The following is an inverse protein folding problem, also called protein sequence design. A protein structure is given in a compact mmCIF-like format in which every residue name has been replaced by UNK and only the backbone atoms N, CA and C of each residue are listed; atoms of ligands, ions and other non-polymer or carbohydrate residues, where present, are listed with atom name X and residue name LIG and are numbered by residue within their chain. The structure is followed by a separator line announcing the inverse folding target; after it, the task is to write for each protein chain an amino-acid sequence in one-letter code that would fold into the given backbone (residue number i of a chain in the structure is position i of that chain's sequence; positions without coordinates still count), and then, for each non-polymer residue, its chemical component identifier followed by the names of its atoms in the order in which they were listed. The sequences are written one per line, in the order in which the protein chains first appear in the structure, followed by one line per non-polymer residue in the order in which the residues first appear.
data_IF_673278049478
#
_entry.id   IF_673278049478
#
_cell.length_a   1.000
_cell.length_b   1.000
_cell.length_c   1.000
_cell.angle_alpha   90.00
_cell.angle_beta   90.00
_cell.angle_gamma   90.00
#
_symmetry.space_group_name_H-M   'P 1'
#
loop_
_entity.id
_entity.type
_entity.pdbx_description
1 polymer ?
#
# COMPACT_ATOMS: atom_id res chain seq x y z
N UNK A 1 19.65 28.73 13.45
CA UNK A 1 19.53 30.26 14.09
C UNK A 1 21.09 30.52 14.08
N UNK A 2 22.01 30.17 12.97
CA UNK A 2 23.11 31.31 12.96
C UNK A 2 23.40 30.92 11.19
N UNK A 3 22.87 32.57 10.67
CA UNK A 3 23.17 32.74 9.21
C UNK A 3 22.76 34.37 9.17
N UNK A 4 22.79 35.24 9.96
CA UNK A 4 22.31 36.55 9.37
C UNK A 4 23.57 37.69 9.96
N UNK A 5 24.74 37.37 10.08
CA UNK A 5 26.11 37.99 10.58
C UNK A 5 26.44 38.56 9.02
N UNK A 6 26.90 38.15 8.19
CA UNK A 6 27.62 38.30 7.48
C UNK A 6 27.81 39.10 6.53
N UNK A 7 26.59 39.60 5.97
CA UNK A 7 25.93 40.69 4.66
C UNK A 7 26.59 41.91 4.91
N UNK A 8 26.58 42.62 5.72
CA UNK A 8 27.24 43.99 5.80
C UNK A 8 28.37 44.21 5.33
N UNK A 9 29.47 43.28 5.94
CA UNK A 9 30.91 43.53 5.58
C UNK A 9 30.95 43.41 4.65
N UNK A 10 30.46 42.56 3.48
CA UNK A 10 31.45 42.20 2.30
C UNK A 10 31.05 43.71 1.21
N UNK A 11 29.66 43.86 1.54
CA UNK A 11 29.39 45.07 0.91
C UNK A 11 30.41 46.62 0.89
N UNK A 12 30.47 46.58 2.10
CA UNK A 12 30.96 47.99 2.81
C UNK A 12 32.67 47.60 2.34
N UNK A 13 33.40 46.47 2.50
CA UNK A 13 34.47 46.76 2.12
C UNK A 13 34.43 46.85 0.25
N UNK A 14 33.95 45.78 -0.55
CA UNK A 14 34.05 46.06 -1.70
C UNK A 14 33.73 48.09 -2.50
N UNK A 15 32.65 48.68 -1.64
CA UNK A 15 32.53 50.00 -2.24
C UNK A 15 33.87 50.71 -1.67
N UNK A 16 34.15 50.27 -0.56
CA UNK A 16 35.45 51.67 0.07
C UNK A 16 36.37 50.77 -1.00
N UNK A 17 37.04 49.93 -1.58
CA UNK A 17 37.86 49.31 -2.58
C UNK A 17 37.52 49.91 -4.13
N UNK A 18 36.44 50.21 -4.64
CA UNK A 18 36.19 50.83 -5.72
C UNK A 18 36.73 52.40 -5.58
N UNK A 19 36.03 52.87 -4.52
CA UNK A 19 36.75 54.29 -3.74
C UNK A 19 37.94 54.72 -3.69
N UNK A 20 38.94 53.81 -2.90
CA UNK A 20 40.01 53.86 -2.79
C UNK A 20 40.68 53.80 -3.98
N UNK A 21 40.58 52.72 -4.87
CA UNK A 21 41.03 53.01 -5.89
C UNK A 21 41.12 53.87 -7.27
N UNK A 22 39.75 54.65 -7.30
CA UNK A 22 39.84 55.39 -7.70
C UNK A 22 40.38 56.93 -7.31
N UNK A 23 40.12 57.24 -6.22
CA UNK A 23 41.00 58.12 -5.52
C UNK A 23 43.09 57.84 -5.72
N UNK A 24 43.27 56.78 -5.43
CA UNK A 24 44.49 56.41 -6.21
C UNK A 24 45.07 56.88 -7.51
N UNK A 25 44.46 56.31 -8.46
CA UNK A 25 44.04 56.36 -9.95
C UNK A 25 44.36 58.34 -9.95
N UNK A 26 43.45 58.79 -9.15
CA UNK A 26 43.44 60.83 -9.18
C UNK A 26 44.38 60.94 -8.71
N UNK A 27 45.02 60.82 -7.60
CA UNK A 27 46.56 60.72 -6.83
C UNK A 27 47.85 60.62 -7.83
N UNK A 28 47.65 59.60 -8.51
CA UNK A 28 48.83 59.27 -9.77
C UNK A 28 48.51 60.24 -10.70
N UNK A 29 47.30 60.66 -11.22
CA UNK A 29 47.15 61.71 -12.19
C UNK A 29 47.40 63.32 -11.63
N UNK A 30 47.07 63.64 -10.62
CA UNK A 30 47.60 64.50 -9.76
C UNK A 30 49.58 64.55 -9.72
N UNK A 31 50.02 63.78 -9.14
CA UNK A 31 51.29 63.63 -9.09
C UNK A 31 52.14 63.54 -10.84
N UNK A 32 51.57 62.77 -11.31
CA UNK A 32 51.88 63.41 -12.90
C UNK A 32 52.02 64.55 -13.48
N UNK A 33 50.93 65.07 -12.98
CA UNK A 33 51.02 66.74 -13.14
C UNK A 33 51.89 67.59 -12.72
N UNK A 34 51.81 67.45 -11.51
CA UNK A 34 52.59 68.15 -10.73
C UNK A 34 54.07 67.73 -11.41
N UNK A 35 54.89 66.54 -11.49
CA UNK A 35 56.19 66.33 -12.20
C UNK A 35 56.23 67.00 -13.28
N UNK A 36 55.59 67.35 -14.55
CA UNK A 36 55.16 67.56 -15.61
C UNK A 36 54.99 68.84 -15.37
N UNK A 37 54.87 69.51 -14.75
CA UNK A 37 55.04 70.83 -14.63
C UNK A 37 56.05 71.49 -14.39
N UNK A 38 57.09 70.84 -13.17
CA UNK A 38 58.06 71.03 -12.33
C UNK A 38 59.20 70.92 -13.62
N UNK A 39 59.26 69.80 -14.47
CA UNK A 39 60.09 69.04 -15.47
C UNK A 39 60.21 70.32 -16.40
N UNK A 40 58.82 71.10 -16.85
CA UNK A 40 59.07 71.92 -18.34
C UNK A 40 58.53 73.72 -17.43
N UNK A 41 59.18 73.57 -15.94
CA UNK A 41 59.34 75.62 -15.87
C UNK A 41 57.74 75.63 -15.86
N UNK A 42 56.61 75.07 -15.78
CA UNK A 42 55.24 75.58 -15.86
C UNK A 42 54.77 76.31 -14.89
N UNK A 43 54.00 77.38 -15.01
CA UNK A 43 53.07 78.02 -13.85
C UNK A 43 51.46 77.04 -13.62
N UNK A 44 51.44 76.59 -12.39
CA UNK A 44 49.80 75.99 -12.39
C UNK A 44 48.91 76.30 -12.64
N UNK A 45 48.78 77.19 -13.66
CA UNK A 45 47.79 77.57 -14.12
C UNK A 45 47.00 76.69 -15.52
N UNK A 46 45.54 76.95 -15.67
CA UNK A 46 44.91 76.25 -17.04
C UNK A 46 45.48 76.14 -18.09
N UNK A 47 46.59 77.43 -18.14
CA UNK A 47 47.18 77.64 -19.71
C UNK A 47 48.58 76.57 -19.54
N UNK A 48 48.88 76.62 -18.12
CA UNK A 48 50.05 75.60 -18.20
C UNK A 48 49.77 74.86 -17.93
N UNK A 49 48.48 74.04 -17.73
CA UNK A 49 48.09 72.63 -18.14
C UNK A 49 47.79 72.26 -19.25
N UNK A 50 46.83 73.00 -20.02
CA UNK A 50 47.08 72.62 -21.25
C UNK A 50 47.90 72.85 -22.37
N UNK A 51 49.44 74.01 -21.94
CA UNK A 51 50.80 73.32 -22.37
C UNK A 51 51.49 72.42 -21.64
N UNK A 52 51.50 71.95 -21.03
CA UNK A 52 51.71 70.45 -20.44
C UNK A 52 51.76 68.99 -21.23
N UNK A 53 50.09 69.26 -21.69
CA UNK A 53 49.44 68.36 -22.52
C UNK A 53 50.07 68.40 -23.78
N UNK A 54 50.45 69.62 -24.56
CA UNK A 54 50.85 69.69 -25.60
C UNK A 54 52.74 68.87 -25.49
N UNK A 55 53.01 69.78 -24.70
CA UNK A 55 54.34 69.32 -24.81
C UNK A 55 54.66 67.40 -24.54
N UNK A 56 54.07 67.12 -23.55
CA UNK A 56 54.24 65.65 -22.95
C UNK A 56 52.78 65.05 -23.12
N UNK A 57 52.49 64.09 -24.39
CA UNK A 57 50.87 63.64 -25.23
C UNK A 57 51.05 61.99 -24.04
N UNK A 58 52.07 61.82 -23.76
CA UNK A 58 51.63 60.50 -22.45
C UNK A 58 50.92 60.94 -21.03
N UNK A 59 50.86 62.37 -20.85
CA UNK A 59 49.58 63.16 -19.51
C UNK A 59 48.10 62.39 -19.86
N UNK A 60 48.46 62.66 -21.25
CA UNK A 60 46.63 62.13 -21.63
C UNK A 60 46.19 60.34 -21.57
N UNK A 61 47.20 59.45 -21.43
CA UNK A 61 46.86 58.35 -21.05
C UNK A 61 46.66 58.51 -19.68
N UNK A 62 47.64 58.95 -19.23
CA UNK A 62 47.77 59.22 -17.00
C UNK A 62 46.24 59.61 -16.66
N UNK A 63 45.94 60.47 -17.25
CA UNK A 63 44.65 61.01 -17.44
C UNK A 63 43.54 59.99 -17.42
N UNK A 64 43.66 59.21 -18.38
CA UNK A 64 42.34 57.92 -18.25
C UNK A 64 42.58 57.12 -17.42
N UNK A 65 43.60 57.25 -16.64
CA UNK A 65 43.59 55.95 -15.89
C UNK A 65 42.88 55.76 -14.62
N UNK A 66 42.13 57.20 -13.68
CA UNK A 66 41.24 56.69 -13.20
C UNK A 66 39.94 56.47 -13.54
N UNK A 67 40.01 56.65 -14.53
CA UNK A 67 38.30 56.39 -15.43
C UNK A 67 38.36 54.96 -15.21
N UNK A 68 39.45 54.17 -16.08
CA UNK A 68 39.88 53.18 -16.70
C UNK A 68 39.70 51.98 -15.27
N UNK A 69 40.47 52.78 -14.18
CA UNK A 69 40.52 51.80 -12.94
C UNK A 69 38.95 52.02 -12.69
N UNK A 70 38.07 52.82 -12.23
CA UNK A 70 37.00 53.33 -11.60
C UNK A 70 35.72 52.06 -12.32
N UNK A 71 35.84 52.32 -14.13
CA UNK A 71 35.27 51.39 -14.53
C UNK A 71 35.94 49.74 -14.66
N UNK A 72 36.58 49.22 -13.97
CA UNK A 72 37.73 47.99 -14.17
C UNK A 72 36.81 47.49 -12.67
N UNK A 73 37.38 48.24 -11.52
CA UNK A 73 36.56 47.90 -10.45
C UNK A 73 35.37 47.50 -10.21
N UNK A 74 34.46 48.68 -10.75
CA UNK A 74 33.15 48.64 -10.80
C UNK A 74 32.39 47.24 -11.61
N UNK A 75 33.00 46.78 -12.89
CA UNK A 75 32.92 45.55 -13.62
C UNK A 75 33.43 44.34 -12.75
N UNK A 76 34.17 44.62 -11.90
CA UNK A 76 34.42 43.08 -11.37
C UNK A 76 33.77 42.94 -9.82
N UNK A 77 33.09 44.19 -9.29
CA UNK A 77 32.06 44.73 -8.89
C UNK A 77 30.73 43.76 -8.51
N UNK A 78 30.35 43.97 -9.91
CA UNK A 78 28.58 44.14 -10.76
C UNK A 78 29.39 42.35 -10.80
N UNK A 79 30.28 41.32 -11.42
CA UNK A 79 30.79 40.32 -11.74
C UNK A 79 30.16 39.35 -10.44
N UNK A 80 31.34 40.01 -8.99
CA UNK A 80 31.17 39.09 -7.76
C UNK A 80 29.58 38.80 -7.61
N UNK A 81 29.23 40.28 -7.20
CA UNK A 81 27.40 40.98 -6.77
C UNK A 81 26.66 39.77 -7.44
N UNK A 82 26.83 39.75 -9.08
CA UNK A 82 25.81 38.63 -9.19
C UNK A 82 25.94 37.35 -9.20
N UNK A 83 27.58 37.07 -8.96
CA UNK A 83 27.84 35.21 -9.12
C UNK A 83 27.29 35.11 -7.60
N UNK A 84 27.51 35.99 -6.05
CA UNK A 84 27.08 35.80 -5.33
C UNK A 84 25.50 36.02 -5.01
N UNK A 85 24.56 36.39 -5.58
CA UNK A 85 23.22 36.58 -5.88
C UNK A 85 22.89 34.83 -6.20
N UNK A 86 23.94 34.79 -7.38
CA UNK A 86 23.21 33.07 -7.96
C UNK A 86 23.20 32.08 -6.59
N UNK A 87 25.19 31.75 -6.16
CA UNK A 87 25.42 30.70 -5.46
C UNK A 87 23.78 30.79 -3.86
N UNK A 88 23.70 32.23 -3.39
CA UNK A 88 22.81 32.48 -2.35
C UNK A 88 21.12 31.87 -2.87
N UNK A 89 20.97 32.29 -4.26
CA UNK A 89 19.50 31.71 -4.74
C UNK A 89 19.71 29.94 -4.50
N UNK A 90 20.71 29.54 -5.11
CA UNK A 90 21.12 28.12 -5.15
C UNK A 90 21.09 27.19 -3.88
N UNK A 91 21.77 28.12 -2.87
CA UNK A 91 21.60 27.15 -1.41
C UNK A 91 20.35 27.76 -0.70
N UNK A 92 19.36 28.56 -1.07
CA UNK A 92 18.58 29.00 -0.45
C UNK A 92 17.42 27.62 -0.96
N UNK A 93 17.16 27.64 -2.59
CA UNK A 93 16.66 26.32 -3.20
C UNK A 93 17.02 24.80 -2.25
N UNK A 94 18.51 24.71 -2.13
CA UNK A 94 18.58 23.27 -1.86
C UNK A 94 18.22 23.34 -0.23
N UNK A 95 18.11 24.35 0.50
CA UNK A 95 17.69 24.47 1.80
C UNK A 95 16.23 24.08 2.14
N UNK A 96 15.46 25.01 1.10
CA UNK A 96 13.92 24.47 1.06
C UNK A 96 13.79 23.15 0.97
N UNK A 97 14.34 22.65 -0.38
CA UNK A 97 14.40 21.37 -0.64
C UNK A 97 14.93 20.23 0.43
N UNK A 98 15.67 20.59 0.92
CA UNK A 98 15.81 19.61 2.21
C UNK A 98 14.85 19.62 3.69
N UNK A 99 13.94 20.87 3.31
CA UNK A 99 13.40 20.73 5.03
C UNK A 99 12.04 20.24 4.05
N UNK A 100 11.95 20.60 2.95
CA UNK A 100 10.46 19.73 2.93
C UNK A 100 10.40 18.46 2.63
N UNK A 101 11.98 17.62 2.55
CA UNK A 101 12.12 16.37 2.24
C UNK A 101 12.12 15.73 3.67
N UNK A 102 12.75 16.68 4.64
CA UNK A 102 12.82 15.95 6.00
C UNK A 102 11.25 16.03 6.89
N UNK A 103 10.45 16.54 6.03
CA UNK A 103 9.14 17.36 6.60
C UNK A 103 8.53 15.71 6.37
N UNK A 104 8.88 15.36 4.90
CA UNK A 104 7.88 14.28 4.27
C UNK A 104 8.34 13.08 4.79
N UNK A 105 10.04 12.64 5.28
CA UNK A 105 9.98 11.49 5.70
C UNK A 105 9.88 11.83 6.87
N UNK A 106 9.78 12.69 8.23
CA UNK A 106 8.75 13.01 9.43
C UNK A 106 7.71 12.41 9.39
N UNK A 107 6.77 12.86 8.12
CA UNK A 107 5.06 12.41 8.43
C UNK A 107 5.31 10.61 7.78
N UNK A 108 6.34 10.14 7.39
CA UNK A 108 6.09 8.97 7.18
C UNK A 108 6.31 7.66 7.96
N UNK A 109 7.56 8.52 8.94
CA UNK A 109 7.69 7.45 10.54
C UNK A 109 6.65 7.70 11.02
N UNK A 110 5.95 8.79 11.22
CA UNK A 110 4.58 8.91 12.00
C UNK A 110 3.66 7.90 11.55
N UNK A 111 3.86 7.42 10.40
CA UNK A 111 3.02 6.34 10.04
C UNK A 111 1.57 6.85 8.32
N UNK A 112 1.74 8.01 8.30
CA UNK A 112 1.17 9.06 7.21
C UNK A 112 1.23 8.72 5.67
N UNK A 113 1.41 7.72 5.14
CA UNK A 113 1.84 7.77 3.75
C UNK A 113 0.94 7.86 2.65
N UNK A 114 -0.13 8.84 2.96
CA UNK A 114 -0.87 10.06 2.44
C UNK A 114 -0.30 11.45 1.77
N UNK A 115 0.66 11.53 2.48
CA UNK A 115 1.51 12.58 2.26
C UNK A 115 1.69 12.67 1.08
N UNK A 116 1.78 14.25 0.34
CA UNK A 116 2.69 14.82 -0.67
C UNK A 116 3.75 15.42 -0.95
N UNK A 117 4.49 14.88 -1.47
CA UNK A 117 6.17 15.45 -1.87
C UNK A 117 6.07 16.20 -3.02
N UNK A 118 5.83 16.97 -3.45
CA UNK A 118 6.63 17.93 -4.43
C UNK A 118 7.68 18.01 -4.78
N UNK A 119 8.30 17.19 -6.19
CA UNK A 119 9.47 17.39 -6.57
C UNK A 119 10.06 18.23 -7.04
N UNK A 120 11.00 18.68 -6.76
CA UNK A 120 12.00 19.28 -8.69
C UNK A 120 12.91 18.60 -8.98
N UNK A 121 12.76 18.68 -10.52
CA UNK A 121 13.85 17.76 -11.53
C UNK A 121 14.71 17.23 -10.79
N UNK A 122 15.81 17.80 -10.15
CA UNK A 122 16.90 17.80 -9.35
C UNK A 122 16.97 17.01 -8.56
N UNK A 123 16.03 16.68 -7.42
CA UNK A 123 15.82 16.21 -6.25
C UNK A 123 15.68 14.66 -6.20
N UNK A 124 16.74 14.08 -6.18
CA UNK A 124 17.18 12.43 -6.19
C UNK A 124 16.84 11.97 -5.04
N UNK A 125 17.21 12.48 -3.77
CA UNK A 125 16.69 12.49 -2.47
C UNK A 125 14.98 12.26 -2.26
N UNK A 126 13.80 13.19 -3.20
CA UNK A 126 12.98 13.04 -2.79
C UNK A 126 12.31 12.20 -3.55
N UNK A 127 12.50 12.08 -4.76
CA UNK A 127 12.51 10.67 -5.44
C UNK A 127 12.74 9.65 -4.77
N UNK A 128 13.92 9.64 -4.04
CA UNK A 128 13.87 8.11 -3.26
C UNK A 128 13.23 7.58 -2.03
N UNK A 129 12.58 9.22 -1.78
CA UNK A 129 11.47 9.42 -0.57
C UNK A 129 10.44 8.82 -0.98
N UNK A 130 10.11 9.12 -2.22
CA UNK A 130 8.73 8.81 -2.44
C UNK A 130 9.02 7.39 -3.03
N UNK A 131 9.41 6.65 -3.60
CA UNK A 131 9.99 5.43 -3.29
C UNK A 131 9.58 4.49 -2.14
N UNK A 132 10.27 4.84 -1.42
CA UNK A 132 10.23 4.24 0.36
C UNK A 132 8.82 4.26 0.62
N UNK A 133 7.82 5.82 0.56
CA UNK A 133 6.94 6.20 1.40
C UNK A 133 5.89 4.57 0.41
N UNK A 134 6.46 4.51 -0.39
CA UNK A 134 5.54 3.49 -1.88
C UNK A 134 5.34 2.42 -0.94
N UNK A 135 6.54 2.45 -0.88
CA UNK A 135 7.24 0.58 -0.43
C UNK A 135 6.47 0.05 0.82
N UNK A 136 6.64 1.06 1.73
CA UNK A 136 6.19 1.25 2.89
C UNK A 136 4.60 1.12 2.95
N UNK A 137 3.54 2.05 1.92
CA UNK A 137 2.16 1.95 2.13
C UNK A 137 1.92 0.59 1.43
N UNK A 138 2.66 -0.31 0.40
CA UNK A 138 1.98 -1.30 -0.31
C UNK A 138 2.92 -2.48 1.17
N UNK A 139 3.16 -2.50 1.56
CA UNK A 139 3.55 -3.23 2.56
C UNK A 139 2.45 -3.26 3.79
N UNK A 140 2.25 -2.03 4.34
CA UNK A 140 1.42 -1.88 5.54
C UNK A 140 -0.08 -1.64 4.75
N UNK A 141 -0.33 -1.98 3.03
CA UNK A 141 -1.76 -2.78 3.01
C UNK A 141 -1.50 -4.18 2.87
N UNK A 142 -0.29 -4.67 2.68
CA UNK A 142 -0.61 -6.57 2.68
C UNK A 142 -0.66 -6.63 4.06
N UNK A 143 -0.06 -6.21 5.24
CA UNK A 143 -0.01 -7.09 6.17
C UNK A 143 -1.18 -6.37 6.65
N UNK A 144 -2.19 -5.07 6.40
CA UNK A 144 -3.63 -5.33 7.02
C UNK A 144 -4.60 -6.35 6.58
N UNK A 145 -4.30 -6.85 4.79
CA UNK A 145 -4.62 -7.71 4.66
C UNK A 145 -4.46 -9.09 4.86
N UNK A 146 -3.20 -9.46 5.38
CA UNK A 146 -3.03 -10.67 5.83
C UNK A 146 -3.53 -10.98 7.41
N UNK A 147 -3.54 -9.63 8.17
CA UNK A 147 -3.73 -9.45 9.51
C UNK A 147 -5.01 -9.99 9.82
N UNK A 148 -6.04 -9.55 8.73
CA UNK A 148 -7.51 -9.51 8.52
C UNK A 148 -7.54 -10.92 8.18
N UNK A 149 -6.98 -11.57 7.00
CA UNK A 149 -6.94 -13.22 6.49
C UNK A 149 -7.11 -14.10 8.06
N UNK A 150 -5.89 -13.68 8.59
CA UNK A 150 -5.57 -14.51 9.79
C UNK A 150 -6.64 -14.42 11.20
N UNK A 151 -7.18 -13.24 11.43
CA UNK A 151 -8.38 -13.42 12.28
C UNK A 151 -9.38 -14.02 11.97
N UNK A 152 -9.64 -13.64 10.93
CA UNK A 152 -10.97 -14.35 10.63
C UNK A 152 -11.05 -15.68 10.58
N UNK A 153 -9.72 -16.20 10.19
CA UNK A 153 -8.99 -17.96 10.04
C UNK A 153 -9.13 -18.70 11.50
N UNK A 154 -8.83 -17.43 12.28
CA UNK A 154 -8.48 -17.81 13.66
C UNK A 154 -10.16 -17.81 13.92
N UNK A 155 -10.52 -17.34 14.19
CA UNK A 155 -12.68 -17.34 14.56
C UNK A 155 -13.06 -18.41 14.14
N UNK A 156 -13.14 -18.46 12.64
CA UNK A 156 -14.08 -20.10 12.07
C UNK A 156 -13.18 -21.13 12.94
N UNK A 157 -11.60 -21.37 12.53
CA UNK A 157 -10.85 -22.57 13.40
C UNK A 157 -11.35 -22.55 14.96
N UNK A 158 -11.90 -21.30 15.42
CA UNK A 158 -12.61 -21.55 16.82
C UNK A 158 -14.23 -22.39 16.83
N UNK A 159 -14.82 -21.99 16.07
CA UNK A 159 -15.70 -22.63 16.08
C UNK A 159 -16.09 -24.47 15.23
N UNK A 160 -14.65 -24.97 14.06
CA UNK A 160 -14.41 -25.90 13.85
C UNK A 160 -13.89 -26.98 14.89
N UNK A 161 -13.47 -26.14 15.92
CA UNK A 161 -12.77 -27.02 17.39
C UNK A 161 -13.85 -27.76 18.14
N UNK A 162 -15.30 -26.91 18.35
CA UNK A 162 -16.00 -27.02 19.14
C UNK A 162 -17.19 -27.71 19.11
N UNK A 163 -17.45 -28.19 17.66
CA UNK A 163 -18.60 -28.86 16.98
C UNK A 163 -18.19 -30.61 16.68
N UNK A 164 -18.52 -31.32 17.25
CA UNK A 164 -18.90 -32.42 16.91
C UNK A 164 -19.72 -33.02 15.67
N UNK A 165 -20.44 -32.44 15.76
CA UNK A 165 -21.69 -32.68 14.46
C UNK A 165 -21.85 -31.76 12.88
N UNK A 166 -22.26 -32.23 12.12
CA UNK A 166 -21.53 -32.01 10.91
C UNK A 166 -23.18 -29.98 10.59
N UNK A 167 -24.12 -30.88 11.11
CA UNK A 167 -25.22 -29.97 10.67
C UNK A 167 -24.60 -28.41 11.79
N UNK A 168 -24.84 -28.83 12.84
CA UNK A 168 -24.55 -27.32 13.99
C UNK A 168 -23.42 -26.81 13.13
N UNK A 169 -22.01 -27.35 13.23
CA UNK A 169 -21.41 -26.96 13.01
C UNK A 169 -21.47 -26.04 11.07
N UNK A 170 -21.79 -26.18 10.22
CA UNK A 170 -22.10 -26.27 8.92
C UNK A 170 -22.92 -24.68 9.29
N UNK A 171 -23.79 -24.97 9.92
CA UNK A 171 -25.13 -23.49 10.40
C UNK A 171 -23.90 -22.56 10.70
N UNK A 172 -23.51 -23.03 11.94
CA UNK A 172 -22.33 -21.82 12.53
C UNK A 172 -21.58 -21.22 12.16
N UNK A 173 -20.04 -21.90 10.99
CA UNK A 173 -19.75 -21.79 10.46
C UNK A 173 -19.81 -20.58 9.42
N UNK A 174 -21.45 -21.27 8.93
CA UNK A 174 -21.97 -20.17 7.35
C UNK A 174 -21.80 -19.06 8.30
N UNK A 175 -22.82 -18.88 9.48
CA UNK A 175 -23.06 -17.72 9.77
C UNK A 175 -21.79 -16.58 10.47
N UNK A 176 -20.92 -17.31 10.73
CA UNK A 176 -19.48 -16.36 11.24
C UNK A 176 -19.52 -16.07 9.87
N UNK A 177 -19.19 -16.59 9.39
CA UNK A 177 -18.62 -16.27 7.62
C UNK A 177 -19.49 -14.85 6.98
N UNK A 178 -20.91 -15.52 7.05
CA UNK A 178 -21.15 -14.07 6.30
C UNK A 178 -21.09 -12.97 7.09
N UNK A 179 -20.65 -12.89 8.62
CA UNK A 179 -21.00 -11.38 9.50
C UNK A 179 -19.53 -11.14 8.81
N UNK A 180 -18.55 -12.20 8.99
CA UNK A 180 -17.09 -11.57 8.95
C UNK A 180 -17.09 -10.84 7.29
N UNK A 181 -17.07 -11.44 6.52
CA UNK A 181 -17.42 -10.88 4.91
C UNK A 181 -18.27 -9.91 4.55
N UNK A 182 -18.85 -9.60 5.81
CA UNK A 182 -19.75 -8.91 5.51
C UNK A 182 -21.36 -9.24 3.99
N UNK A 183 -21.13 -10.34 3.72
CA UNK A 183 -22.45 -10.79 2.23
C UNK A 183 -23.91 -10.73 3.43
N UNK A 184 -24.22 -11.18 2.36
CA UNK A 184 -26.43 -11.03 2.81
C UNK A 184 -26.90 -12.48 2.72
N UNK A 185 -26.59 -13.21 2.19
CA UNK A 185 -26.76 -14.80 1.93
C UNK A 185 -25.72 -15.53 1.44
N UNK A 186 -25.86 -17.13 2.36
CA UNK A 186 -24.80 -18.13 1.92
C UNK A 186 -26.03 -19.75 2.07
N UNK A 187 -25.16 -20.61 1.60
CA UNK A 187 -25.27 -21.94 1.66
C UNK A 187 -24.79 -22.48 1.93
N UNK A 188 -24.66 -23.91 2.95
CA UNK A 188 -23.83 -24.95 2.63
C UNK A 188 -24.20 -26.08 2.48
N UNK A 189 -23.31 -26.47 1.44
CA UNK A 189 -24.01 -28.20 1.09
C UNK A 189 -23.06 -29.27 0.88
N UNK A 190 -23.41 -30.08 1.88
CA UNK A 190 -22.34 -31.46 2.00
C UNK A 190 -22.65 -32.89 0.75
N UNK A 191 -21.74 -32.94 0.46
CA UNK A 191 -21.40 -34.02 -0.78
C UNK A 191 -22.16 -35.51 -0.40
N UNK A 192 -23.11 -36.22 -0.63
CA UNK A 192 -23.43 -37.41 -0.70
C UNK A 192 -22.88 -38.67 -1.22
N UNK A 193 -21.86 -39.51 -0.83
CA UNK A 193 -20.94 -40.04 -2.42
C UNK A 193 -22.20 -41.15 -2.40
N UNK A 194 -23.03 -41.68 -2.17
CA UNK A 194 -23.91 -43.36 -2.16
C UNK A 194 -24.86 -42.23 -3.15
N UNK A 195 -25.17 -41.23 -3.34
CA UNK A 195 -26.42 -40.64 -4.49
C UNK A 195 -25.83 -39.47 -5.21
N UNK A 196 -24.52 -39.47 -5.32
CA UNK A 196 -23.56 -38.57 -6.24
C UNK A 196 -24.09 -37.35 -6.32
N UNK A 197 -24.28 -36.50 -5.14
CA UNK A 197 -25.29 -34.78 -5.55
C UNK A 197 -24.95 -34.44 -3.80
N UNK A 198 -25.05 -33.03 -3.89
CA UNK A 198 -24.92 -32.53 -2.90
C UNK A 198 -26.03 -31.86 -2.34
N UNK A 199 -26.20 -31.94 -0.72
CA UNK A 199 -27.59 -31.80 0.10
C UNK A 199 -27.34 -30.40 1.20
N UNK A 200 -28.31 -29.91 0.67
CA UNK A 200 -28.04 -28.38 1.87
C UNK A 200 -28.08 -29.08 3.07
N UNK A 201 -27.46 -28.60 4.18
CA UNK A 201 -27.15 -28.68 5.54
C UNK A 201 -27.35 -27.38 5.94
N UNK A 202 -27.03 -26.07 5.35
CA UNK A 202 -27.26 -24.57 6.21
C UNK A 202 -27.55 -23.83 5.20
N UNK A 203 -28.34 -23.08 5.35
CA UNK A 203 -28.79 -21.76 4.67
C UNK A 203 -29.15 -20.37 5.52
N UNK A 204 -28.64 -19.76 5.28
CA UNK A 204 -28.58 -18.68 6.00
C UNK A 204 -29.14 -16.93 5.42
N UNK A 205 -29.75 -16.31 5.57
CA UNK A 205 -30.34 -15.56 4.38
C UNK A 205 -31.36 -14.14 5.34
N UNK A 206 -31.02 -12.94 5.32
CA UNK A 206 -31.42 -11.63 6.60
C UNK A 206 -31.53 -12.05 7.89
N UNK A 207 -30.61 -12.33 8.40
CA UNK A 207 -30.33 -12.85 9.80
C UNK A 207 -30.83 -13.96 10.03
N UNK A 208 -31.51 -15.01 9.17
CA UNK A 208 -32.35 -15.95 9.81
C UNK A 208 -31.93 -16.94 9.07
N UNK A 209 -32.14 -18.60 9.92
CA UNK A 209 -31.88 -20.00 9.50
C UNK A 209 -33.24 -19.98 7.81
N UNK A 210 -32.67 -20.12 7.25
CA UNK A 210 -34.01 -20.75 6.08
C UNK A 210 -33.64 -22.17 6.23
N UNK A 211 -34.84 -23.08 6.31
CA UNK A 211 -34.97 -24.35 6.18
C UNK A 211 -35.28 -25.01 4.33
N UNK A 212 -34.12 -24.87 3.81
CA UNK A 212 -34.90 -24.97 1.95
C UNK A 212 -34.40 -27.16 2.28
N UNK A 213 -34.63 -27.44 1.44
CA UNK A 213 -34.25 -29.23 0.96
C UNK A 213 -33.81 -28.76 -0.64
N UNK A 214 -32.74 -28.02 -0.75
CA UNK A 214 -32.66 -28.56 -2.43
C UNK A 214 -31.41 -29.07 -2.21
N UNK A 215 -31.39 -29.89 -3.45
CA UNK A 215 -30.39 -31.29 -3.80
C UNK A 215 -30.04 -30.78 -5.01
N UNK A 216 -28.37 -30.78 -5.86
CA UNK A 216 -27.85 -30.72 -6.71
C UNK A 216 -27.02 -31.76 -7.12
N UNK A 217 -27.11 -32.54 -8.57
CA UNK A 217 -26.49 -33.22 -8.66
C UNK A 217 -25.36 -32.49 -9.31
N UNK A 218 -24.00 -33.63 -9.55
CA UNK A 218 -22.48 -32.90 -9.96
C UNK A 218 -22.57 -32.64 -10.93
N UNK A 219 -22.21 -31.52 -11.50
CA UNK A 219 -22.17 -30.78 -13.23
C UNK A 219 -22.73 -30.38 -13.62
N UNK A 220 -24.67 -30.03 -12.57
CA UNK A 220 -25.55 -29.04 -13.16
C UNK A 220 -25.78 -27.91 -12.25
N UNK A 221 -25.82 -26.92 -13.22
CA UNK A 221 -25.90 -25.63 -12.02
C UNK A 221 -24.44 -25.17 -11.51
N UNK A 222 -24.36 -24.15 -11.34
CA UNK A 222 -23.09 -23.16 -10.60
C UNK A 222 -22.73 -24.30 -9.35
N UNK A 223 -23.70 -24.36 -8.27
CA UNK A 223 -23.17 -25.48 -7.37
C UNK A 223 -22.59 -26.72 -7.50
N UNK A 224 -23.47 -27.52 -8.31
CA UNK A 224 -23.02 -28.74 -9.18
C UNK A 224 -22.02 -28.53 -10.23
N UNK A 225 -21.84 -27.65 -11.08
CA UNK A 225 -20.31 -27.12 -12.29
C UNK A 225 -19.03 -26.99 -11.17
N UNK A 226 -19.25 -26.05 -9.65
CA UNK A 226 -17.69 -26.05 -8.67
C UNK A 226 -17.52 -27.07 -8.30
N UNK A 227 -18.66 -28.68 -8.21
CA UNK A 227 -18.27 -29.33 -7.57
C UNK A 227 -17.86 -30.52 -8.74
N UNK A 228 -17.94 -30.11 -9.77
CA UNK A 228 -17.27 -31.13 -10.47
C UNK A 228 -16.49 -30.69 -11.47
N UNK A 229 -16.00 -29.26 -11.34
CA UNK A 229 -14.64 -28.87 -11.63
C UNK A 229 -13.61 -28.55 -10.54
N UNK A 230 -13.96 -28.85 -9.21
CA UNK A 230 -13.25 -28.65 -7.70
C UNK A 230 -12.44 -27.25 -7.90
N UNK A 231 -12.89 -26.41 -8.10
CA UNK A 231 -13.01 -24.50 -8.03
C UNK A 231 -13.87 -24.23 -8.25
N UNK A 232 -13.19 -22.51 -7.60
CA UNK A 232 -14.03 -21.81 -7.11
C UNK A 232 -14.87 -21.12 -8.89
N UNK A 233 -16.08 -20.74 -8.29
CA UNK A 233 -16.95 -19.99 -9.20
C UNK A 233 -17.28 -18.54 -8.75
N UNK A 234 -16.84 -17.70 -9.61
CA UNK A 234 -17.01 -16.14 -9.03
C UNK A 234 -17.68 -15.48 -10.36
N UNK A 235 -19.37 -15.15 -10.01
CA UNK A 235 -19.70 -14.03 -10.68
C UNK A 235 -20.12 -12.85 -10.52
N UNK A 236 -20.27 -12.27 -11.08
CA UNK A 236 -20.48 -10.58 -11.23
C UNK A 236 -22.40 -10.51 -11.85
N UNK A 237 -22.61 -10.89 -13.04
CA UNK A 237 -23.09 -11.28 -13.83
C UNK A 237 -24.01 -12.65 -13.74
N UNK A 238 -25.16 -12.63 -12.86
CA UNK A 238 -26.13 -13.55 -12.26
C UNK A 238 -27.14 -13.90 -13.31
N UNK A 239 -27.45 -14.96 -13.87
CA UNK A 239 -28.77 -15.22 -14.35
C UNK A 239 -30.21 -14.61 -14.01
N UNK A 240 -31.03 -14.53 -14.81
CA UNK A 240 -32.15 -14.04 -14.47
C UNK A 240 -33.18 -15.30 -13.60
N UNK A 241 -32.92 -16.37 -13.64
CA UNK A 241 -33.68 -17.34 -13.14
C UNK A 241 -33.23 -17.73 -11.83
N UNK A 242 -31.94 -16.86 -11.26
CA UNK A 242 -31.24 -17.83 -10.57
C UNK A 242 -31.84 -16.71 -9.16
N UNK A 243 -31.05 -17.35 -7.88
CA UNK A 243 -32.00 -17.28 -6.95
C UNK A 243 -32.35 -15.36 -6.21
N UNK A 244 -33.70 -15.02 -5.95
CA UNK A 244 -33.78 -13.59 -6.10
C UNK A 244 -33.45 -13.23 -4.40
N UNK A 245 -32.95 -12.00 -3.77
CA UNK A 245 -32.83 -11.58 -2.36
C UNK A 245 -34.25 -10.72 -2.19
N UNK A 246 -35.05 -11.73 -1.57
CA UNK A 246 -36.90 -10.80 -1.29
C UNK A 246 -36.70 -9.99 -0.28
N UNK A 247 -36.67 -8.88 -0.39
CA UNK A 247 -37.11 -8.11 1.26
C UNK A 247 -38.46 -7.61 0.97
N UNK A 248 -39.30 -7.54 2.70
CA UNK A 248 -40.44 -7.12 2.58
C UNK A 248 -40.74 -6.15 2.37
N UNK A 249 -39.43 -5.17 2.58
CA UNK A 249 -39.72 -3.52 2.08
C UNK A 249 -39.10 -3.17 0.91
N UNK A 250 -38.05 -3.69 0.43
CA UNK A 250 -37.40 -3.11 -1.03
C UNK A 250 -37.50 -4.33 -1.61
N UNK A 251 -38.44 -4.95 -1.75
CA UNK A 251 -39.03 -6.28 -3.30
C UNK A 251 -37.55 -6.75 -3.08
N UNK A 252 -37.95 -7.64 -4.47
CA UNK A 252 -36.82 -8.70 -4.64
C UNK A 252 -35.34 -7.98 -5.54
N UNK A 253 -34.79 -8.13 -5.11
CA UNK A 253 -33.45 -7.72 -5.55
C UNK A 253 -32.12 -8.71 -6.25
N UNK A 254 -31.66 -8.86 -7.19
CA UNK A 254 -30.79 -10.25 -7.60
C UNK A 254 -29.47 -9.58 -6.76
N UNK A 255 -28.71 -10.96 -6.63
CA UNK A 255 -27.21 -10.52 -5.56
C UNK A 255 -26.22 -9.87 -6.89
N UNK A 256 -25.64 -8.86 -6.56
CA UNK A 256 -24.87 -7.84 -7.62
C UNK A 256 -23.60 -9.03 -7.74
N UNK A 257 -23.00 -9.79 -6.68
CA UNK A 257 -21.91 -10.95 -6.79
C UNK A 257 -22.28 -12.16 -6.05
N UNK A 258 -21.98 -13.28 -6.67
CA UNK A 258 -21.98 -14.63 -6.30
C UNK A 258 -20.54 -14.80 -6.61
N UNK A 259 -20.44 -16.04 -5.06
CA UNK A 259 -19.27 -16.67 -4.90
C UNK A 259 -19.28 -18.24 -4.57
N UNK A 260 -18.53 -19.36 -5.06
CA UNK A 260 -18.83 -20.88 -4.94
C UNK A 260 -17.51 -21.20 -4.87
N UNK A 261 -17.30 -21.83 -3.58
CA UNK A 261 -16.59 -22.56 -2.83
C UNK A 261 -16.64 -23.81 -2.68
N UNK A 262 -15.78 -24.56 -3.50
CA UNK A 262 -15.38 -26.25 -3.47
C UNK A 262 -15.49 -26.48 -1.60
N UNK A 263 -15.70 -27.38 -1.09
CA UNK A 263 -14.58 -27.93 0.02
C UNK A 263 -14.07 -29.50 -0.32
N UNK A 264 -12.55 -28.85 -0.73
CA UNK A 264 -11.77 -30.44 -0.85
C UNK A 264 -10.91 -30.41 0.44
N UNK A 265 -11.09 -31.83 0.46
CA UNK A 265 -9.91 -32.42 1.47
C UNK A 265 -9.40 -33.90 0.76
N UNK A 266 -7.63 -32.99 0.73
CA UNK A 266 -7.04 -35.39 -0.02
C UNK A 266 -7.60 -35.17 -0.98
N UNK A 267 -7.86 -34.24 -2.21
CA UNK A 267 -8.06 -34.11 -3.21
C UNK A 267 -9.58 -35.27 -3.71
N UNK A 268 -10.29 -34.80 -2.47
CA UNK A 268 -11.36 -35.47 -2.66
C UNK A 268 -12.72 -33.72 -2.68
N UNK A 269 -13.72 -34.18 -3.09
CA UNK A 269 -15.33 -32.93 -2.93
C UNK A 269 -15.46 -33.58 -1.38
N UNK A 270 -15.52 -32.76 -0.50
CA UNK A 270 -16.90 -33.04 0.68
C UNK A 270 -17.83 -31.99 0.61
N UNK A 271 -18.04 -31.39 -0.45
CA UNK A 271 -19.05 -29.85 0.09
C UNK A 271 -18.82 -28.81 -0.95
N UNK A 272 -19.76 -27.78 -0.98
CA UNK A 272 -19.72 -26.94 -1.22
C UNK A 272 -20.40 -25.79 -0.50
N UNK A 273 -19.62 -24.34 -0.32
CA UNK A 273 -20.17 -23.49 0.11
C UNK A 273 -19.93 -22.50 -0.43
N UNK A 274 -21.55 -21.49 -1.19
CA UNK A 274 -22.23 -20.50 -1.74
C UNK A 274 -22.57 -18.82 -1.06
N UNK A 275 -21.61 -18.14 -1.13
CA UNK A 275 -22.01 -16.94 -1.12
C UNK A 275 -22.20 -15.94 -2.00
N UNK A 276 -23.34 -15.29 -1.95
CA UNK A 276 -23.77 -14.02 -2.67
C UNK A 276 -23.78 -12.40 -1.57
N UNK A 277 -23.43 -11.60 -2.42
CA UNK A 277 -23.41 -10.03 -1.89
C UNK A 277 -24.70 -9.41 -2.63
N UNK A 278 -24.77 -8.17 -2.20
CA UNK A 278 -25.77 -6.84 -3.03
C UNK A 278 -24.40 -6.17 -3.85
N UNK A 279 -23.49 -6.24 -3.18
CA UNK A 279 -22.54 -5.61 -4.38
C UNK A 279 -22.11 -5.98 -5.44
N UNK A 280 -21.68 -5.67 -6.29
CA UNK A 280 -21.68 -6.31 -8.00
C UNK A 280 -20.20 -6.40 -8.16
N UNK A 281 -18.99 -6.54 -6.76
CA UNK A 281 -17.84 -7.33 -6.72
C UNK A 281 -17.72 -7.93 -5.19
N UNK A 282 -16.75 -8.75 -5.04
CA UNK A 282 -16.05 -8.57 -3.68
C UNK A 282 -14.54 -8.79 -3.95
N UNK A 283 -13.99 -8.21 -2.92
CA UNK A 283 -12.84 -8.10 -3.04
C UNK A 283 -12.10 -9.20 -3.12
N UNK A 284 -10.47 -9.13 -3.95
CA UNK A 284 -9.88 -10.60 -4.17
C UNK A 284 -9.27 -11.01 -2.86
N UNK A 285 -9.36 -10.16 -1.78
CA UNK A 285 -8.80 -10.63 -0.30
C UNK A 285 -10.26 -11.53 0.46
N UNK A 286 -11.54 -11.20 -0.08
CA UNK A 286 -12.68 -11.69 0.23
C UNK A 286 -12.84 -13.15 -0.27
N UNK A 287 -12.42 -12.90 -1.49
CA UNK A 287 -12.03 -14.39 -2.59
C UNK A 287 -11.25 -15.44 -1.88
N UNK A 288 -9.84 -14.54 -1.46
CA UNK A 288 -9.05 -15.54 -1.14
C UNK A 288 -9.11 -15.84 0.04
N UNK A 289 -9.83 -15.23 1.37
CA UNK A 289 -9.80 -15.90 2.31
C UNK A 289 -10.62 -16.71 2.65
N UNK A 290 -11.90 -17.06 1.69
CA UNK A 290 -13.18 -17.97 1.26
C UNK A 290 -12.47 -19.07 0.77
N UNK A 291 -11.91 -19.47 -0.43
CA UNK A 291 -10.87 -20.35 -0.93
C UNK A 291 -9.81 -20.66 -0.49
N UNK A 292 -9.01 -20.46 0.80
CA UNK A 292 -8.13 -20.64 2.11
C UNK A 292 -9.37 -21.53 3.42
N UNK A 293 -10.47 -20.70 3.30
CA UNK A 293 -11.36 -21.14 4.55
C UNK A 293 -11.76 -22.77 4.49
N UNK A 294 -12.63 -22.72 2.52
CA UNK A 294 -12.80 -23.74 2.08
C UNK A 294 -11.96 -25.23 2.42
N UNK A 295 -10.87 -25.19 2.18
CA UNK A 295 -10.05 -25.87 2.73
C UNK A 295 -9.60 -26.76 3.87
N UNK A 296 -9.39 -25.89 4.73
CA UNK A 296 -9.86 -25.94 6.38
C UNK A 296 -11.05 -26.40 6.58
N UNK A 297 -12.21 -25.71 6.37
CA UNK A 297 -13.05 -26.66 6.60
C UNK A 297 -13.78 -27.85 6.02
N UNK A 298 -13.29 -27.94 4.71
CA UNK A 298 -13.47 -28.95 4.18
C UNK A 298 -12.40 -30.76 4.78
N UNK A 299 -11.23 -30.31 5.64
CA UNK A 299 -10.90 -31.01 6.32
C UNK A 299 -11.21 -31.53 7.60
N UNK A 300 -12.19 -30.40 8.58
CA UNK A 300 -12.68 -30.94 9.51
C UNK A 300 -13.98 -31.97 9.12
N UNK A 301 -14.39 -31.05 7.94
CA UNK A 301 -15.53 -32.27 7.82
C UNK A 301 -15.43 -33.70 7.72
N UNK A 302 -14.08 -33.63 6.67
CA UNK A 302 -13.66 -35.10 6.03
C UNK A 302 -12.96 -35.82 7.28
N UNK A 303 -13.15 -35.18 8.52
CA UNK A 303 -12.33 -35.84 9.74
C UNK A 303 -13.95 -36.02 11.00
N UNK A 304 -14.78 -35.63 10.60
CA UNK A 304 -16.31 -35.54 11.29
C UNK A 304 -16.56 -36.96 10.73
N UNK A 305 -16.96 -37.02 9.36
CA UNK A 305 -17.32 -38.54 8.95
C UNK A 305 -16.53 -39.15 9.02
N UNK A 306 -15.20 -39.53 9.18
CA UNK A 306 -14.50 -40.46 9.47
C UNK A 306 -14.73 -40.81 10.83
N UNK A 307 -14.68 -40.35 11.41
CA UNK A 307 -14.81 -40.50 13.67
C UNK A 307 -16.18 -41.33 13.19
N UNK A 308 -17.61 -40.43 12.72
CA UNK A 308 -18.81 -41.14 12.54
C UNK A 308 -18.46 -42.69 12.00
N UNK A 309 -18.17 -42.73 10.54
CA UNK A 309 -18.34 -43.63 10.40
C UNK A 309 -17.58 -45.48 11.27
N UNK A 310 -16.37 -44.66 11.76
CA UNK A 310 -15.82 -45.26 12.39
C UNK A 310 -16.48 -45.47 14.03
N UNK A 311 -17.15 -44.82 14.39
CA UNK A 311 -17.77 -45.41 15.83
C UNK A 311 -19.03 -46.08 15.39
N UNK A 312 -19.48 -46.10 13.88
CA UNK A 312 -20.53 -46.94 13.84
C UNK A 312 -20.23 -48.14 13.14
N UNK A 313 -19.11 -48.20 12.74
CA UNK A 313 -18.38 -49.42 12.42
C UNK A 313 -18.34 -50.74 13.95
N UNK A 314 -17.49 -49.65 14.90
CA UNK A 314 -17.37 -50.49 16.34
C UNK A 314 -18.47 -50.89 16.79
N UNK A 315 -20.25 -49.98 16.66
CA UNK A 315 -21.02 -50.22 17.44
C UNK A 315 -21.65 -51.44 16.61
N UNK A 316 -21.54 -51.49 15.37
CA UNK A 316 -21.92 -52.35 14.56
C UNK A 316 -21.17 -53.94 14.97
N UNK A 317 -19.85 -54.13 14.83
CA UNK A 317 -19.07 -55.20 15.52
C UNK A 317 -18.92 -55.81 16.78
N UNK A 318 -19.49 -54.55 18.00
CA UNK A 318 -19.91 -54.54 19.00
C UNK A 318 -21.34 -55.63 19.39
N UNK A 319 -22.41 -55.21 18.49
CA UNK A 319 -23.48 -56.00 18.13
C UNK A 319 -22.98 -57.40 17.88
N UNK A 320 -22.77 -57.48 16.53
CA UNK A 320 -22.15 -58.86 15.77
C UNK A 320 -21.15 -59.78 16.70
N UNK A 321 -20.56 -59.28 17.40
CA UNK A 321 -19.49 -59.95 19.03
C UNK A 321 -20.80 -60.59 20.20
N UNK A 322 -21.73 -59.28 20.34
CA UNK A 322 -22.74 -60.11 21.05
C UNK A 322 -23.27 -61.04 20.95
N UNK A 323 -24.20 -61.19 19.47
CA UNK A 323 -25.05 -62.00 18.87
C UNK A 323 -23.93 -63.43 18.51
N UNK A 324 -22.79 -63.16 18.63
CA UNK A 324 -21.98 -64.17 18.15
C UNK A 324 -22.26 -64.81 19.36
N UNK A 325 -21.88 -64.11 20.91
CA UNK A 325 -21.62 -64.95 21.74
C UNK A 325 -23.01 -65.50 22.33
N UNK A 326 -24.49 -64.87 22.58
CA UNK A 326 -25.68 -65.33 22.76
C UNK A 326 -25.94 -66.56 21.53
N UNK A 327 -25.39 -66.96 20.55
CA UNK A 327 -25.47 -67.92 19.73
C UNK A 327 -24.73 -68.91 20.02
N UNK A 328 -23.38 -68.70 20.25
CA UNK A 328 -22.69 -69.44 21.00
C UNK A 328 -23.13 -70.30 22.19
N UNK A 329 -23.93 -69.69 23.02
CA UNK A 329 -24.16 -70.28 24.27
C UNK A 329 -25.65 -70.55 24.27
N UNK A 330 -26.54 -70.20 23.18
CA UNK A 330 -27.50 -71.37 22.65
C UNK A 330 -27.01 -72.94 22.60
N UNK A 331 -25.79 -72.67 21.23
CA UNK A 331 -25.62 -73.83 21.18
C UNK A 331 -24.43 -75.01 22.02
N UNK A 332 -24.29 -74.38 23.01
CA UNK A 332 -23.75 -75.28 24.09
C UNK A 332 -24.96 -75.49 24.92
N UNK A 333 -25.44 -74.74 25.09
CA UNK A 333 -27.29 -75.66 25.93
C UNK A 333 -27.90 -76.27 25.21
N UNK A 334 -27.72 -76.59 23.97
CA UNK A 334 -28.77 -77.31 22.81
C UNK A 334 -28.02 -78.73 22.76
N UNK A 335 -26.51 -78.38 22.50
CA UNK A 335 -25.96 -79.83 22.82
C UNK A 335 -25.64 -80.57 24.12
N UNK A 336 -26.26 -79.65 25.57
CA UNK A 336 -26.15 -80.66 26.71
C UNK A 336 -26.89 -81.07 26.84
N UNK A 337 -28.08 -80.55 26.47
CA UNK A 337 -29.36 -81.12 26.26
C UNK A 337 -30.17 -82.48 25.70
N UNK A 338 -29.07 -82.62 24.37
CA UNK A 338 -29.08 -84.15 23.48
C UNK A 338 -28.09 -85.00 24.09
N UNK A 339 -27.67 -85.01 25.01
CA UNK A 339 -26.62 -85.81 26.10
C UNK A 339 -27.44 -86.19 26.67
#
# INVERSE_FOLDING_TARGET
MFMNAEKPYHTFIYHHSVLLGTVLGILIMLASWIISIFAHDLHFTFSGIAKMHQLNPVTWVVDLFPVVIFFLLRFEYQKRKANDEFYQQAIRKKDISINKNAHFAQKIGEGDYDVQLELDESDDLGKSLLIMRDNLKANKQKETEENWIARGRDLISGILRIHNNIDELAYEVLVEIINYVNVIQGAFYIYNEDENKLVNLATFAYNRKKYINQEYKIGYGLIGECAYEMDIIYRTEIPEDYVTITSGILGDKKPGSLLIVPLIADEKLQGVMEFAAVEDYMSDRTIRFLKELGEIIARTVYNLRVNEKTENLLQESQQMTQELRENEEELRQNAEEMR
#
